data_IF_963634802781
#
_entry.id   IF_963634802781
#
_cell.length_a   1.000
_cell.length_b   1.000
_cell.length_c   1.000
_cell.angle_alpha   90.00
_cell.angle_beta   90.00
_cell.angle_gamma   90.00
#
_symmetry.space_group_name_H-M   'P 1'
#
loop_
_entity.id
_entity.type
_entity.pdbx_description
1 polymer ?
#
# COMPACT_ATOMS: atom_id res chain seq x y z
N UNK A 1 66.98 3.66 41.49
CA UNK A 1 65.57 4.36 41.21
C UNK A 1 65.24 4.03 40.10
N UNK A 2 65.37 4.21 38.64
CA UNK A 2 65.09 3.24 37.53
C UNK A 2 63.88 2.32 37.80
N UNK A 3 64.68 1.15 38.48
CA UNK A 3 63.46 -0.31 38.58
C UNK A 3 62.43 -0.21 39.27
N UNK A 4 62.56 0.44 40.05
CA UNK A 4 61.50 1.15 41.31
C UNK A 4 60.22 2.37 40.45
N UNK A 5 60.91 2.86 39.55
CA UNK A 5 59.67 3.64 38.46
C UNK A 5 58.94 2.48 37.39
N UNK A 6 59.88 1.56 37.18
CA UNK A 6 59.34 0.29 36.02
C UNK A 6 58.31 -0.41 37.00
N UNK A 7 58.52 -0.80 37.95
CA UNK A 7 57.27 -1.83 38.80
C UNK A 7 56.21 -0.98 39.15
N UNK A 8 56.12 0.46 39.27
CA UNK A 8 55.06 1.55 39.22
C UNK A 8 54.48 1.57 38.00
N UNK A 9 54.77 1.65 36.57
CA UNK A 9 54.49 2.30 35.51
C UNK A 9 54.03 0.68 34.94
N UNK A 10 54.07 -0.55 35.41
CA UNK A 10 53.57 -1.84 34.94
C UNK A 10 52.74 -2.34 35.55
N UNK A 11 51.93 -1.39 37.08
CA UNK A 11 51.23 -1.35 37.67
C UNK A 11 49.92 -1.37 37.63
N UNK A 12 50.24 -0.05 37.10
CA UNK A 12 49.25 0.98 36.01
C UNK A 12 48.38 0.41 34.63
N UNK A 13 49.48 -0.67 34.24
CA UNK A 13 48.98 -1.01 32.92
C UNK A 13 47.36 -1.74 33.14
N UNK A 14 46.86 -2.74 33.71
CA UNK A 14 45.73 -3.48 33.89
C UNK A 14 45.02 -2.36 34.19
N UNK A 15 44.92 -0.83 34.88
CA UNK A 15 44.35 -0.37 34.96
C UNK A 15 43.91 0.41 33.90
N UNK A 16 44.61 0.97 32.86
CA UNK A 16 44.20 1.51 31.63
C UNK A 16 43.55 0.64 31.08
N UNK A 17 44.11 -1.37 30.96
CA UNK A 17 43.50 -2.07 30.04
C UNK A 17 41.85 -2.26 30.29
N UNK A 18 41.43 -2.17 31.71
CA UNK A 18 40.27 -2.33 32.39
C UNK A 18 39.52 -1.50 31.85
N UNK A 19 39.91 0.24 32.54
CA UNK A 19 39.02 1.49 31.71
C UNK A 19 38.83 1.29 30.24
N UNK A 20 39.72 1.31 29.36
CA UNK A 20 39.95 1.04 27.72
C UNK A 20 38.68 -0.20 27.47
N UNK A 21 38.76 -1.14 28.24
CA UNK A 21 37.89 -2.54 28.17
C UNK A 21 36.04 -1.64 28.55
N UNK A 22 36.40 -1.41 29.63
CA UNK A 22 34.78 -0.59 29.96
C UNK A 22 34.01 0.24 29.41
N UNK A 23 35.12 1.36 28.43
CA UNK A 23 34.65 2.01 27.57
C UNK A 23 33.97 1.58 26.45
N UNK A 24 34.91 0.72 25.85
CA UNK A 24 34.98 -0.46 24.64
C UNK A 24 33.37 -0.67 24.77
N UNK A 25 33.22 -1.81 26.07
CA UNK A 25 32.12 -1.94 26.51
C UNK A 25 30.57 -1.13 26.19
N UNK A 26 31.10 -0.36 26.86
CA UNK A 26 29.40 0.34 26.71
C UNK A 26 29.25 1.84 25.31
N UNK A 27 30.75 1.86 24.67
CA UNK A 27 30.56 2.16 23.15
C UNK A 27 29.90 1.34 22.37
N UNK A 28 29.84 -0.20 22.11
CA UNK A 28 29.36 -1.04 21.91
C UNK A 28 28.06 -1.48 22.29
N UNK A 29 27.36 -1.23 23.69
CA UNK A 29 26.27 -1.30 23.64
C UNK A 29 25.38 -0.26 23.35
N UNK A 30 25.71 1.05 23.62
CA UNK A 30 25.30 2.35 23.23
C UNK A 30 25.32 2.45 21.34
N UNK A 31 25.86 1.84 20.74
CA UNK A 31 26.21 1.60 19.25
C UNK A 31 24.94 0.28 19.05
N UNK A 32 24.46 -0.74 19.01
CA UNK A 32 23.51 -1.94 19.26
C UNK A 32 22.41 -1.46 19.56
N UNK A 33 22.16 -0.31 20.55
CA UNK A 33 21.08 0.52 20.69
C UNK A 33 20.64 1.77 19.96
N UNK A 34 21.29 2.19 19.10
CA UNK A 34 20.95 3.09 17.92
C UNK A 34 21.17 2.46 16.62
N UNK A 35 21.51 1.07 16.44
CA UNK A 35 21.24 0.50 15.18
C UNK A 35 19.96 -0.61 15.05
N UNK A 36 19.59 -0.91 16.47
CA UNK A 36 18.19 -1.79 16.32
C UNK A 36 17.13 -0.39 16.14
N UNK A 37 17.06 1.09 16.98
CA UNK A 37 16.65 2.17 16.24
C UNK A 37 16.52 2.48 14.69
N UNK A 38 17.77 2.14 14.35
CA UNK A 38 17.76 2.73 12.64
C UNK A 38 17.45 1.08 12.32
N UNK A 39 17.27 0.08 12.38
CA UNK A 39 16.41 -0.75 11.67
C UNK A 39 14.85 -0.96 11.43
N UNK A 40 14.48 -0.53 12.98
CA UNK A 40 13.21 -0.35 12.96
C UNK A 40 12.51 1.11 12.09
N UNK A 41 13.95 2.11 12.50
CA UNK A 41 13.10 3.59 11.64
C UNK A 41 13.52 3.25 10.19
N UNK A 42 14.21 2.13 9.60
CA UNK A 42 13.91 1.74 8.18
C UNK A 42 12.99 1.21 7.88
N UNK A 43 12.98 -0.39 8.66
CA UNK A 43 11.64 -0.78 8.47
C UNK A 43 10.54 0.10 8.15
N UNK A 44 9.88 0.67 9.18
CA UNK A 44 8.71 1.80 8.81
C UNK A 44 8.87 2.56 7.62
N UNK A 45 9.72 3.11 7.20
CA UNK A 45 10.50 4.35 6.23
C UNK A 45 9.99 3.37 4.81
N UNK A 46 10.64 2.10 4.52
CA UNK A 46 10.68 1.22 3.39
C UNK A 46 8.64 0.48 2.98
N UNK A 47 8.16 0.78 4.64
CA UNK A 47 6.65 0.51 4.42
C UNK A 47 5.81 1.81 4.17
N UNK A 48 6.29 2.64 4.35
CA UNK A 48 5.74 3.67 4.18
C UNK A 48 5.45 4.53 2.83
N UNK A 49 7.02 4.54 2.37
CA UNK A 49 6.96 4.61 0.63
C UNK A 49 5.95 3.85 -0.28
N UNK A 50 6.19 2.06 0.24
CA UNK A 50 5.80 1.19 -0.93
C UNK A 50 4.26 1.93 -0.68
N UNK A 51 3.73 2.26 0.72
CA UNK A 51 2.37 2.73 0.89
C UNK A 51 1.92 3.82 0.32
N UNK A 52 2.69 4.23 0.14
CA UNK A 52 2.24 5.70 -0.61
C UNK A 52 2.18 5.30 -2.27
N UNK A 53 3.38 5.25 -2.38
CA UNK A 53 3.48 4.41 -3.85
C UNK A 53 1.86 3.74 -4.34
N UNK A 54 1.58 2.71 -3.85
CA UNK A 54 0.39 2.16 -4.32
C UNK A 54 -0.90 2.78 -4.02
N UNK A 55 -0.96 3.83 -3.04
CA UNK A 55 -2.03 4.93 -2.72
C UNK A 55 -2.18 6.09 -4.37
N UNK A 56 -0.82 6.12 -4.37
CA UNK A 56 -1.21 6.64 -6.10
C UNK A 56 -1.09 5.85 -7.24
N UNK A 57 -1.15 4.18 -7.24
CA UNK A 57 -1.54 3.93 -8.40
C UNK A 57 -2.51 3.68 -7.97
N UNK A 58 -3.65 3.29 -6.89
CA UNK A 58 -4.61 3.24 -6.84
C UNK A 58 -5.72 4.32 -7.42
N UNK A 59 -4.94 5.58 -6.88
CA UNK A 59 -5.87 7.02 -7.50
C UNK A 59 -5.71 6.99 -9.22
N UNK A 60 -4.57 6.42 -9.70
CA UNK A 60 -4.53 6.73 -11.27
C UNK A 60 -5.59 5.43 -11.71
N UNK A 61 -6.01 4.22 -11.01
CA UNK A 61 -6.77 3.34 -11.54
C UNK A 61 -7.88 3.83 -11.19
N UNK A 62 -8.31 4.27 -10.13
CA UNK A 62 -10.17 4.95 -9.99
C UNK A 62 -9.73 6.02 -11.05
N UNK A 63 -9.50 6.87 -11.25
CA UNK A 63 -9.73 7.83 -12.40
C UNK A 63 -9.26 7.40 -13.81
N UNK A 64 -8.76 6.55 -14.34
CA UNK A 64 -9.21 5.73 -14.81
C UNK A 64 -10.32 4.92 -15.10
N UNK A 65 -11.05 4.19 -14.13
CA UNK A 65 -12.41 3.85 -14.21
C UNK A 65 -13.03 4.42 -14.13
N UNK A 66 -13.12 5.94 -13.95
CA UNK A 66 -13.87 6.63 -14.59
C UNK A 66 -13.67 7.90 -15.22
N UNK A 67 -13.35 7.75 -15.60
CA UNK A 67 -12.59 7.90 -17.22
C UNK A 67 -14.02 8.10 -18.39
N UNK A 68 -14.41 9.27 -19.10
CA UNK A 68 -15.34 9.48 -19.68
C UNK A 68 -14.89 8.37 -21.33
N UNK A 69 -13.61 9.06 -21.28
CA UNK A 69 -13.49 8.33 -22.59
C UNK A 69 -13.12 6.96 -22.57
N UNK A 70 -14.10 6.09 -23.63
CA UNK A 70 -13.94 5.21 -24.01
C UNK A 70 -13.25 4.58 -25.40
N UNK A 71 -12.53 3.26 -25.39
CA UNK A 71 -11.74 2.56 -26.36
C UNK A 71 -12.93 1.82 -27.43
N UNK A 72 -13.01 1.55 -28.62
CA UNK A 72 -13.57 0.87 -29.71
C UNK A 72 -13.37 -0.56 -28.82
N UNK A 73 -14.63 -1.37 -28.37
CA UNK A 73 -14.72 -2.88 -28.14
C UNK A 73 -14.73 -2.67 -26.10
N UNK A 74 -14.12 -1.91 -25.51
CA UNK A 74 -14.41 -1.73 -24.60
C UNK A 74 -15.70 -2.04 -23.60
N UNK A 75 -16.26 -3.02 -22.75
CA UNK A 75 -17.23 -3.45 -22.31
C UNK A 75 -17.93 -4.57 -22.54
N UNK A 76 -17.42 -5.55 -23.62
CA UNK A 76 -17.81 -6.68 -24.44
C UNK A 76 -17.25 -7.86 -23.93
N UNK A 77 -16.21 -7.92 -22.95
CA UNK A 77 -16.20 -8.89 -21.76
C UNK A 77 -16.73 -9.37 -20.89
N UNK A 78 -17.72 -8.34 -20.99
CA UNK A 78 -19.09 -9.20 -20.12
C UNK A 78 -20.07 -10.23 -20.51
N UNK A 79 -20.58 -11.02 -19.65
CA UNK A 79 -21.17 -12.38 -19.88
C UNK A 79 -22.36 -11.92 -20.48
N UNK A 80 -22.63 -11.95 -21.84
CA UNK A 80 -23.64 -11.72 -22.34
C UNK A 80 -25.14 -12.62 -22.19
N UNK A 81 -26.16 -11.88 -22.11
CA UNK A 81 -27.63 -12.82 -22.08
C UNK A 81 -27.89 -13.46 -23.40
N UNK A 82 -28.09 -14.46 -23.61
CA UNK A 82 -28.78 -15.33 -24.90
C UNK A 82 -29.79 -14.45 -25.45
N UNK A 83 -30.80 -14.14 -24.65
CA UNK A 83 -32.00 -13.11 -24.82
C UNK A 83 -32.27 -12.08 -24.64
N UNK A 84 -30.68 -11.39 -24.55
CA UNK A 84 -30.52 -10.02 -24.35
C UNK A 84 -31.37 -9.03 -26.09
N UNK A 85 -31.66 -7.80 -25.79
CA UNK A 85 -32.28 -7.39 -27.17
C UNK A 85 -30.73 -6.99 -27.75
N UNK A 86 -30.57 -6.00 -28.69
CA UNK A 86 -29.42 -5.24 -29.34
C UNK A 86 -29.13 -4.43 -28.98
N UNK A 87 -30.02 -3.54 -28.34
CA UNK A 87 -30.36 -2.49 -27.54
C UNK A 87 -30.03 -2.16 -25.99
N UNK A 88 -30.19 -3.31 -25.41
CA UNK A 88 -29.92 -3.80 -24.21
C UNK A 88 -28.43 -3.39 -24.36
N UNK A 89 -28.15 -4.72 -25.09
CA UNK A 89 -26.60 -5.08 -24.74
C UNK A 89 -26.09 -3.55 -25.26
N UNK A 90 -25.68 -3.03 -25.61
CA UNK A 90 -25.13 -1.80 -25.68
C UNK A 90 -25.22 -1.08 -24.42
N UNK A 91 -26.39 -0.73 -23.75
CA UNK A 91 -26.37 -0.39 -22.34
C UNK A 91 -25.68 -0.72 -21.57
N UNK A 92 -25.42 -1.98 -21.16
CA UNK A 92 -25.06 -3.06 -20.59
C UNK A 92 -23.72 -3.36 -20.79
N UNK A 93 -22.91 -3.45 -21.86
CA UNK A 93 -21.63 -3.33 -22.06
C UNK A 93 -21.27 -1.88 -22.32
N UNK A 94 -21.87 -0.63 -22.46
CA UNK A 94 -21.43 0.54 -21.68
C UNK A 94 -21.25 0.63 -20.25
N UNK A 95 -21.85 0.29 -19.15
CA UNK A 95 -22.16 -0.10 -18.01
C UNK A 95 -20.99 -1.13 -17.54
N UNK A 96 -20.73 -1.89 -18.16
CA UNK A 96 -19.30 -2.76 -17.81
C UNK A 96 -18.29 -2.33 -17.90
N UNK A 97 -17.67 -0.90 -18.55
CA UNK A 97 -16.95 -0.19 -19.17
C UNK A 97 -16.03 -0.51 -17.44
N UNK A 98 -16.53 0.36 -16.86
CA UNK A 98 -16.20 0.38 -15.41
C UNK A 98 -15.11 -0.93 -14.77
N UNK A 99 -16.10 -1.89 -14.55
CA UNK A 99 -15.75 -3.55 -14.43
C UNK A 99 -14.40 -3.69 -15.10
N UNK A 100 -14.41 -3.68 -16.35
CA UNK A 100 -13.56 -4.23 -17.29
C UNK A 100 -12.35 -3.63 -16.66
N UNK A 101 -12.11 -1.96 -16.64
CA UNK A 101 -10.78 -1.32 -16.10
C UNK A 101 -10.66 -1.36 -14.59
N UNK A 102 -11.59 -1.60 -14.06
CA UNK A 102 -11.59 -2.13 -12.54
C UNK A 102 -10.59 -3.43 -13.04
N UNK A 103 -10.45 -4.00 -13.62
CA UNK A 103 -10.06 -5.98 -13.51
C UNK A 103 -8.47 -5.92 -14.00
N UNK A 104 -8.34 -5.05 -15.31
CA UNK A 104 -7.05 -4.53 -15.85
C UNK A 104 -6.29 -3.98 -14.61
N UNK A 105 -6.42 -3.22 -13.33
CA UNK A 105 -6.15 -3.26 -12.64
C UNK A 105 -6.15 -3.61 -11.44
N UNK A 106 -6.48 -5.27 -10.65
CA UNK A 106 -7.10 -5.58 -9.57
C UNK A 106 -6.38 -6.25 -8.76
N UNK A 107 -4.95 -5.82 -9.43
CA UNK A 107 -3.51 -6.62 -8.65
C UNK A 107 -2.99 -5.36 -8.04
N UNK A 108 -3.26 -4.22 -8.08
CA UNK A 108 -3.28 -2.88 -7.36
C UNK A 108 -3.90 -2.72 -6.11
N UNK A 109 -5.15 -2.90 -6.36
CA UNK A 109 -5.91 -3.25 -5.13
C UNK A 109 -5.86 -4.34 -4.21
N UNK A 110 -5.48 -5.40 -4.88
CA UNK A 110 -5.12 -6.40 -4.19
C UNK A 110 -4.10 -6.30 -3.35
N UNK A 111 -2.47 -5.89 -3.78
CA UNK A 111 -1.29 -5.59 -3.27
C UNK A 111 -1.69 -4.18 -2.10
N UNK A 112 -2.43 -3.33 -2.38
CA UNK A 112 -3.04 -2.49 -1.23
C UNK A 112 -3.96 -2.73 -0.15
N UNK A 113 -4.24 -4.47 -0.30
CA UNK A 113 -5.29 -4.91 0.99
C UNK A 113 -3.81 -5.38 1.61
N UNK A 114 -3.24 -6.15 1.16
CA UNK A 114 -2.23 -6.97 1.69
C UNK A 114 -1.49 -5.73 2.77
N UNK A 115 -0.77 -4.92 1.83
CA UNK A 115 -0.15 -3.55 2.63
C UNK A 115 -1.06 -3.14 3.80
N UNK A 116 -2.21 -3.42 3.60
CA UNK A 116 -2.93 -2.57 4.87
C UNK A 116 -2.53 -3.22 6.03
N UNK A 117 -2.55 -4.93 6.07
CA UNK A 117 -2.08 -5.09 7.21
C UNK A 117 -0.59 -5.57 7.82
N UNK A 118 0.01 -5.06 6.77
CA UNK A 118 1.67 -4.87 7.11
C UNK A 118 2.05 -3.45 7.58
N UNK A 119 1.07 -2.46 6.75
CA UNK A 119 1.35 -1.16 7.42
C UNK A 119 0.72 -1.30 9.69
N UNK A 120 -0.09 -1.88 9.56
CA UNK A 120 -1.05 -1.98 10.53
C UNK A 120 0.01 -2.74 11.67
N UNK A 121 0.55 -3.54 11.15
CA UNK A 121 1.84 -4.12 11.98
C UNK A 121 2.77 -3.07 12.39
N UNK A 122 2.85 -1.78 11.51
CA UNK A 122 4.25 -1.12 12.32
C UNK A 122 3.62 -0.08 12.60
N UNK A 123 2.36 1.08 12.31
CA UNK A 123 1.86 1.76 12.45
C UNK A 123 0.77 2.15 13.19
N UNK A 124 0.04 0.51 13.52
CA UNK A 124 -1.30 0.36 14.35
C UNK A 124 -2.61 0.77 13.27
N UNK A 125 -3.75 0.14 13.92
CA UNK A 125 -5.03 0.41 13.30
C UNK A 125 -5.79 1.39 13.09
N UNK A 126 -5.27 2.62 13.81
CA UNK A 126 -6.29 3.77 13.56
C UNK A 126 -5.31 4.96 13.03
N UNK A 127 -4.50 4.23 11.74
CA UNK A 127 -4.30 5.07 10.73
C UNK A 127 -4.53 3.79 9.44
N UNK A 128 -5.23 3.03 9.72
CA UNK A 128 -5.64 2.24 8.47
C UNK A 128 -7.04 2.85 7.93
N UNK A 129 -7.59 3.71 8.32
CA UNK A 129 -9.28 3.62 7.77
C UNK A 129 -8.62 4.84 6.45
N UNK A 130 -7.55 5.20 5.94
CA UNK A 130 -7.45 5.91 4.29
C UNK A 130 -7.77 4.88 3.19
N UNK A 131 -7.06 3.60 3.90
CA UNK A 131 -7.40 2.24 3.08
C UNK A 131 -8.94 1.55 2.43
N UNK A 132 -9.21 1.73 3.87
CA UNK A 132 -10.69 1.97 3.97
C UNK A 132 -11.43 2.56 2.54
N UNK A 133 -11.57 3.89 3.20
CA UNK A 133 -11.84 5.15 2.22
C UNK A 133 -11.52 4.88 0.39
N UNK A 134 -10.77 4.14 0.19
CA UNK A 134 -10.24 3.63 -1.06
C UNK A 134 -10.87 2.80 -1.48
N UNK A 135 -11.31 1.65 -0.86
CA UNK A 135 -12.15 0.46 -1.25
C UNK A 135 -13.58 0.73 -1.21
N UNK A 136 -13.89 1.66 -0.71
CA UNK A 136 -15.56 2.35 -0.50
C UNK A 136 -15.41 3.02 -1.96
N UNK A 137 -14.57 3.80 -2.35
CA UNK A 137 -14.41 4.80 -3.54
C UNK A 137 -14.75 3.10 -4.93
N UNK A 138 -14.08 2.38 -4.91
CA UNK A 138 -14.19 1.26 -5.73
C UNK A 138 -15.16 0.92 -6.01
N UNK A 139 -16.08 0.60 -5.15
CA UNK A 139 -17.07 0.29 -4.63
C UNK A 139 -18.27 0.76 -4.89
N UNK A 140 -18.33 2.15 -4.62
CA UNK A 140 -19.14 3.19 -5.02
C UNK A 140 -19.38 3.31 -6.78
N UNK A 141 -17.97 3.75 -7.34
CA UNK A 141 -17.79 3.51 -8.89
C UNK A 141 -18.78 2.27 -9.70
N UNK A 142 -18.58 1.24 -8.82
CA UNK A 142 -18.74 -0.33 -10.10
C UNK A 142 -19.97 -0.42 -9.52
N UNK A 143 -20.85 -0.05 -7.98
CA UNK A 143 -22.01 -0.08 -8.01
C UNK A 143 -23.24 1.19 -8.74
N UNK A 144 -22.48 2.64 -8.49
CA UNK A 144 -23.31 3.75 -9.40
C UNK A 144 -23.52 3.22 -10.98
N UNK A 145 -22.24 2.61 -11.27
CA UNK A 145 -22.30 2.64 -13.08
C UNK A 145 -23.31 1.00 -13.16
N UNK A 146 -23.48 0.11 -12.25
CA UNK A 146 -24.57 -1.02 -12.58
C UNK A 146 -26.23 -0.26 -12.33
N UNK A 147 -26.08 0.64 -11.53
CA UNK A 147 -27.59 1.22 -11.38
C UNK A 147 -27.74 2.36 -12.89
N UNK A 148 -26.84 2.67 -12.98
CA UNK A 148 -27.16 3.60 -14.59
C UNK A 148 -27.63 3.11 -14.95
N UNK A 149 -26.92 1.65 -15.97
CA UNK A 149 -27.55 0.62 -16.53
C UNK A 149 -28.59 0.17 -16.62
N UNK A 150 -29.12 -0.33 -15.39
CA UNK A 150 -30.70 -0.42 -14.89
C UNK A 150 -31.63 0.63 -15.15
N UNK A 151 -30.93 1.59 -14.46
CA UNK A 151 -32.04 3.50 -14.83
C UNK A 151 -31.92 3.46 -16.53
N UNK A 152 -31.22 3.31 -17.20
CA UNK A 152 -31.48 3.16 -18.48
C UNK A 152 -32.38 2.14 -19.36
N UNK A 153 -32.65 1.14 -18.87
CA UNK A 153 -32.96 0.17 -19.44
C UNK A 153 -34.31 0.40 -18.79
N UNK A 154 -34.68 0.60 -17.79
CA UNK A 154 -35.89 1.01 -16.89
C UNK A 154 -36.83 2.51 -17.78
N UNK A 155 -36.18 3.34 -18.38
CA UNK A 155 -36.51 4.88 -18.89
C UNK A 155 -36.78 3.84 -20.25
N UNK A 156 -36.03 3.41 -20.96
CA UNK A 156 -36.02 2.75 -22.33
C UNK A 156 -37.63 1.79 -22.61
N UNK A 157 -37.78 1.03 -21.47
CA UNK A 157 -39.18 0.31 -21.39
C UNK A 157 -40.48 1.30 -21.01
N UNK A 158 -40.06 2.32 -20.51
CA UNK A 158 -41.35 3.06 -20.31
C UNK A 158 -41.54 3.90 -21.33
N UNK A 159 -40.94 3.95 -22.60
CA UNK A 159 -40.99 5.43 -23.89
C UNK A 159 -41.53 4.08 -24.88
N UNK A 160 -41.12 2.72 -24.69
CA UNK A 160 -42.01 1.96 -25.57
C UNK A 160 -43.56 1.70 -25.19
#
# INVERSE_FOLDING_TARGET
METLAYGIIIDFIPAIATGAAALAAYYSYCGLETWRKELKGKKKFDVAEETLVLVYQARRAISYMRSPLGFSGEGSTRDQNQNEANDEKEIWDSAYVPHERFNKNKETFSKLDVMKYRFEVLFGKELTPPFDAINEAVNRVLMDVNRLGRLMIEEKNTVR
#
